data_IF_684230170185
#
_entry.id   IF_684230170185
#
_cell.length_a   1.000
_cell.length_b   1.000
_cell.length_c   1.000
_cell.angle_alpha   90.00
_cell.angle_beta   90.00
_cell.angle_gamma   90.00
#
_symmetry.space_group_name_H-M   'P 1'
#
loop_
_entity.id
_entity.type
_entity.pdbx_description
1 polymer ?
#
# COMPACT_ATOMS: atom_id res chain seq x y z
N UNK A 1 42.01 -19.78 -16.37
CA UNK A 1 41.21 -18.43 -15.53
C UNK A 1 39.83 -18.66 -16.02
N UNK A 2 39.01 -18.33 -15.62
CA UNK A 2 37.48 -18.99 -16.21
C UNK A 2 36.94 -17.58 -16.22
N UNK A 3 36.34 -17.79 -17.76
CA UNK A 3 35.00 -17.13 -18.62
C UNK A 3 34.38 -15.87 -17.26
N UNK A 4 34.31 -15.96 -16.39
CA UNK A 4 33.22 -15.94 -15.13
C UNK A 4 34.08 -14.45 -14.23
N UNK A 5 35.48 -14.40 -14.66
CA UNK A 5 35.91 -13.33 -14.40
C UNK A 5 35.69 -11.65 -14.72
N UNK A 6 34.41 -11.64 -16.04
CA UNK A 6 33.74 -10.81 -16.65
C UNK A 6 32.75 -9.85 -14.61
N UNK A 7 33.42 -8.99 -14.43
CA UNK A 7 33.08 -8.06 -13.04
C UNK A 7 31.94 -7.42 -14.26
N UNK A 8 30.26 -8.28 -13.97
CA UNK A 8 29.02 -7.75 -14.86
C UNK A 8 28.81 -6.20 -13.20
N UNK A 9 28.67 -5.35 -14.06
CA UNK A 9 28.23 -4.10 -13.16
C UNK A 9 26.85 -4.46 -12.36
N UNK A 10 27.08 -4.46 -10.99
CA UNK A 10 26.63 -4.43 -10.32
C UNK A 10 25.41 -3.66 -10.31
N UNK A 11 23.58 -4.40 -10.73
CA UNK A 11 22.60 -4.17 -11.01
C UNK A 11 22.38 -2.68 -9.86
N UNK A 12 22.04 -1.31 -10.83
CA UNK A 12 22.09 -0.01 -10.03
C UNK A 12 20.90 -0.34 -9.72
N UNK A 13 20.90 -0.34 -8.22
CA UNK A 13 19.40 -0.49 -7.58
C UNK A 13 18.49 0.28 -8.36
N UNK A 14 17.48 -0.17 -8.37
CA UNK A 14 16.03 0.26 -8.77
C UNK A 14 15.64 1.16 -8.26
N UNK A 15 15.70 2.41 -8.07
CA UNK A 15 15.50 3.77 -7.63
C UNK A 15 13.88 3.71 -7.38
N UNK A 16 12.66 3.56 -7.22
CA UNK A 16 11.53 4.41 -7.19
C UNK A 16 11.26 5.42 -6.27
N UNK A 17 10.95 6.59 -6.65
CA UNK A 17 10.49 7.10 -5.91
C UNK A 17 9.18 8.05 -6.54
N UNK A 18 8.01 8.09 -5.37
CA UNK A 18 7.12 8.98 -6.31
C UNK A 18 7.19 10.59 -6.38
N UNK A 19 6.41 10.69 -7.87
CA UNK A 19 6.33 12.01 -8.02
C UNK A 19 5.53 12.83 -7.19
N UNK A 20 4.07 12.47 -6.71
CA UNK A 20 3.96 13.54 -5.91
C UNK A 20 3.03 12.48 -4.83
N UNK A 21 1.79 13.59 -3.68
CA UNK A 21 1.50 12.74 -2.76
C UNK A 21 0.73 11.36 -3.08
N UNK A 22 -0.15 11.35 -4.16
CA UNK A 22 -1.37 10.88 -4.95
C UNK A 22 -0.64 9.72 -5.77
N UNK A 23 0.58 9.54 -6.53
CA UNK A 23 1.44 8.20 -6.74
C UNK A 23 1.86 7.62 -5.20
N UNK A 24 2.25 8.12 -3.96
CA UNK A 24 2.70 7.62 -3.33
C UNK A 24 1.76 6.87 -2.33
N UNK A 25 0.21 7.57 -2.04
CA UNK A 25 -1.22 6.63 -1.48
C UNK A 25 -1.13 5.20 -2.88
N UNK A 26 -1.08 5.77 -4.18
CA UNK A 26 -1.74 4.23 -4.89
C UNK A 26 -0.16 2.97 -4.50
N UNK A 27 1.03 3.59 -4.03
CA UNK A 27 2.00 2.89 -3.96
C UNK A 27 2.24 1.71 -2.70
N UNK A 28 1.71 2.44 -1.51
CA UNK A 28 1.57 2.41 -0.41
C UNK A 28 0.06 1.02 0.04
N UNK A 29 -1.08 1.66 -0.90
CA UNK A 29 -2.20 1.13 -0.93
C UNK A 29 -1.94 -0.59 -1.85
N UNK A 30 -1.54 -0.31 -3.25
CA UNK A 30 -0.98 -1.36 -3.69
C UNK A 30 0.05 -2.33 -2.88
N UNK A 31 0.89 -1.99 -2.13
CA UNK A 31 1.76 -2.63 -1.95
C UNK A 31 1.20 -3.67 -0.60
N UNK A 32 0.14 -2.80 -0.10
CA UNK A 32 -0.45 -3.58 1.14
C UNK A 32 -1.23 -4.45 0.56
N UNK A 33 -2.04 -4.59 -0.45
CA UNK A 33 -3.09 -5.57 -1.07
C UNK A 33 -1.76 -6.40 -1.82
N UNK A 34 -0.72 -6.41 -2.32
CA UNK A 34 -0.02 -7.08 -2.74
C UNK A 34 1.09 -8.43 -1.67
N UNK A 35 1.09 -7.96 -0.68
CA UNK A 35 1.38 -8.26 0.49
C UNK A 35 1.91 -9.93 0.14
N UNK A 36 0.77 -10.68 -0.37
CA UNK A 36 0.42 -12.68 -0.84
C UNK A 36 1.57 -12.48 -2.20
N UNK A 37 1.78 -11.30 -2.99
CA UNK A 37 2.35 -11.68 -3.83
C UNK A 37 1.90 -11.80 -5.40
N UNK A 38 0.62 -12.23 -4.87
CA UNK A 38 -0.62 -12.37 -5.59
C UNK A 38 -1.71 -11.44 -5.75
N UNK A 39 -1.96 -10.13 -6.72
CA UNK A 39 -3.00 -9.53 -6.40
C UNK A 39 -4.33 -9.60 -7.06
N UNK A 40 -5.63 -10.18 -6.61
CA UNK A 40 -7.01 -10.21 -7.49
C UNK A 40 -7.55 -9.23 -8.25
N UNK A 41 -7.94 -9.56 -9.67
CA UNK A 41 -8.83 -8.86 -10.21
C UNK A 41 -9.79 -7.41 -9.23
N UNK A 42 -10.17 -8.39 -8.50
CA UNK A 42 -11.38 -7.71 -7.09
C UNK A 42 -10.50 -6.92 -6.03
N UNK A 43 -9.35 -6.95 -5.82
CA UNK A 43 -8.29 -6.08 -5.21
C UNK A 43 -8.13 -4.89 -5.80
N UNK A 44 -7.74 -5.07 -6.92
CA UNK A 44 -7.80 -3.97 -7.89
C UNK A 44 -8.86 -3.00 -8.10
N UNK A 45 -9.67 -3.62 -8.20
CA UNK A 45 -11.28 -2.71 -8.43
C UNK A 45 -11.35 -2.66 -7.35
N UNK A 46 -11.75 -3.13 -5.67
CA UNK A 46 -11.54 -2.14 -4.61
C UNK A 46 -10.75 -1.23 -4.73
N UNK A 47 -9.32 -1.20 -4.71
CA UNK A 47 -8.64 0.47 -4.69
C UNK A 47 -8.67 1.10 -5.41
N UNK A 48 -9.05 0.76 -7.17
CA UNK A 48 -10.07 1.79 -7.76
C UNK A 48 -11.30 2.37 -7.29
N UNK A 49 -12.04 1.53 -6.99
CA UNK A 49 -13.07 1.97 -6.26
C UNK A 49 -13.11 3.11 -5.37
N UNK A 50 -11.92 2.67 -4.11
CA UNK A 50 -11.44 3.45 -3.11
C UNK A 50 -11.23 5.32 -3.43
N UNK A 51 -10.08 4.88 -4.58
CA UNK A 51 -9.57 6.45 -4.95
C UNK A 51 -10.83 7.28 -5.81
N UNK A 52 -11.98 6.50 -6.04
CA UNK A 52 -12.93 7.07 -7.74
C UNK A 52 -12.89 8.41 -6.90
N UNK A 53 -13.41 8.21 -5.66
CA UNK A 53 -14.16 9.75 -5.10
C UNK A 53 -13.21 11.04 -3.94
N UNK A 54 -12.17 10.56 -4.17
CA UNK A 54 -11.05 10.89 -3.39
C UNK A 54 -10.98 12.51 -3.73
N UNK A 55 -10.84 13.49 -3.52
CA UNK A 55 -10.91 14.92 -4.11
C UNK A 55 -8.97 15.12 -3.67
N UNK A 56 -8.54 14.30 -3.04
CA UNK A 56 -6.86 14.16 -3.51
C UNK A 56 -6.53 13.80 -5.07
N UNK A 57 -7.34 13.44 -5.96
CA UNK A 57 -7.05 12.43 -6.76
C UNK A 57 -7.59 13.28 -8.44
N UNK A 58 -8.69 14.39 -7.58
CA UNK A 58 -9.21 15.01 -9.00
C UNK A 58 -8.23 15.73 -9.44
N UNK A 59 -8.22 15.47 -10.95
CA UNK A 59 -7.31 16.13 -12.12
C UNK A 59 -5.98 15.57 -11.90
N UNK A 60 -6.03 14.34 -11.36
CA UNK A 60 -5.05 13.45 -11.46
C UNK A 60 -5.27 12.04 -12.50
N UNK A 61 -4.18 11.50 -13.48
CA UNK A 61 -3.86 10.46 -13.95
C UNK A 61 -3.84 9.01 -13.27
N UNK A 62 -4.97 8.76 -12.77
CA UNK A 62 -4.44 7.86 -11.93
C UNK A 62 -4.16 5.89 -12.32
N UNK A 63 -4.30 6.43 -13.53
CA UNK A 63 -4.30 4.90 -14.41
C UNK A 63 -2.38 4.80 -14.28
N UNK A 64 -1.46 5.99 -14.79
CA UNK A 64 -0.69 6.23 -14.94
C UNK A 64 0.13 6.01 -14.07
N UNK A 65 -0.45 6.53 -12.94
CA UNK A 65 0.53 6.52 -11.47
C UNK A 65 0.50 4.88 -10.88
N UNK A 66 -0.79 3.96 -11.34
CA UNK A 66 -1.00 2.44 -11.13
C UNK A 66 0.08 1.74 -11.95
N UNK A 67 0.35 2.21 -13.18
CA UNK A 67 1.14 1.43 -13.73
C UNK A 67 2.42 1.94 -13.44
N UNK A 68 3.08 2.88 -13.38
CA UNK A 68 4.42 3.27 -12.46
C UNK A 68 4.39 2.29 -11.12
N UNK A 69 3.67 2.33 -10.48
CA UNK A 69 3.78 1.92 -8.86
C UNK A 69 4.03 0.07 -9.59
N UNK A 70 2.73 -0.92 -9.97
CA UNK A 70 3.20 -1.87 -10.65
C UNK A 70 4.76 -2.01 -11.19
N UNK A 71 4.99 -1.74 -11.96
CA UNK A 71 6.40 -1.79 -12.55
C UNK A 71 7.67 -1.63 -11.46
N UNK A 72 7.21 -0.62 -10.55
CA UNK A 72 7.99 0.12 -9.62
C UNK A 72 7.96 -1.34 -8.13
N UNK A 73 6.76 -2.00 -8.29
CA UNK A 73 6.10 -3.47 -7.03
C UNK A 73 7.10 -4.01 -7.69
N UNK A 74 7.14 -4.79 -8.89
CA UNK A 74 7.67 -5.85 -9.36
C UNK A 74 9.20 -6.02 -9.62
N UNK A 75 10.06 -4.73 -9.71
CA UNK A 75 11.40 -4.57 -9.25
C UNK A 75 11.77 -4.42 -7.91
N UNK A 76 10.83 -4.34 -6.81
CA UNK A 76 11.92 -3.75 -5.11
C UNK A 76 10.73 -4.37 -4.13
N UNK A 77 10.13 -4.57 -4.32
CA UNK A 77 8.90 -5.35 -3.74
C UNK A 77 7.91 -4.54 -2.54
N UNK A 78 7.07 -4.95 -1.82
CA UNK A 78 5.79 -4.13 -1.36
C UNK A 78 6.61 -3.43 -0.53
N UNK A 79 7.82 -3.68 0.76
CA UNK A 79 8.42 -3.02 1.67
C UNK A 79 8.88 -2.00 1.45
N UNK A 80 10.05 -1.86 0.41
CA UNK A 80 10.54 -0.94 -0.35
C UNK A 80 9.69 -0.09 -0.78
N UNK A 81 8.68 -0.43 -1.87
CA UNK A 81 7.76 0.72 -1.95
C UNK A 81 7.29 1.28 -1.12
N UNK A 82 6.48 1.18 -0.03
CA UNK A 82 6.52 1.56 0.92
C UNK A 82 6.77 2.73 1.75
N UNK A 83 8.45 2.04 2.14
CA UNK A 83 9.80 2.91 2.87
C UNK A 83 9.81 4.25 1.78
N UNK A 84 9.66 3.69 0.23
CA UNK A 84 9.90 5.01 -0.19
C UNK A 84 8.98 6.00 -0.49
N UNK A 85 7.73 5.84 -0.23
CA UNK A 85 6.52 6.17 -0.22
C UNK A 85 5.89 7.33 0.98
N UNK A 86 6.38 6.83 1.99
CA UNK A 86 6.12 7.20 3.48
C UNK A 86 6.11 8.90 3.61
N UNK A 87 7.34 9.36 3.28
CA UNK A 87 7.65 10.62 3.25
C UNK A 87 7.07 11.77 2.60
N UNK A 88 6.12 11.50 1.41
CA UNK A 88 5.48 11.62 0.27
C UNK A 88 4.10 12.00 0.95
N UNK A 89 3.32 11.44 2.30
CA UNK A 89 2.34 11.76 2.57
C UNK A 89 2.74 12.60 4.03
N UNK A 90 1.56 14.04 3.51
CA UNK A 90 1.27 14.96 4.45
C UNK A 90 0.78 14.34 6.03
N UNK A 91 1.01 15.21 6.53
CA UNK A 91 0.62 14.85 8.03
C UNK A 91 -0.43 14.53 8.50
N UNK A 92 -1.81 15.53 7.58
CA UNK A 92 -2.77 15.50 7.93
C UNK A 92 -3.39 14.16 7.45
N UNK A 93 -3.10 13.38 6.14
CA UNK A 93 -3.31 12.92 5.49
C UNK A 93 -2.96 11.40 5.91
N UNK A 94 -1.99 11.26 6.68
CA UNK A 94 -1.49 9.51 7.10
C UNK A 94 -3.13 8.93 7.76
N UNK A 95 -3.73 9.32 8.41
CA UNK A 95 -4.36 8.79 9.13
C UNK A 95 -5.82 8.01 8.29
N UNK A 96 -6.24 8.93 6.81
CA UNK A 96 -6.96 9.09 5.84
C UNK A 96 -6.41 7.77 5.19
N UNK A 97 -4.84 7.77 4.95
CA UNK A 97 -4.45 6.63 3.77
C UNK A 97 -4.42 5.61 4.34
N UNK A 98 -3.78 5.40 5.88
CA UNK A 98 -4.36 3.75 6.59
C UNK A 98 -5.58 4.05 6.91
N UNK A 99 -6.33 4.29 7.07
CA UNK A 99 -8.22 3.75 7.19
C UNK A 99 -8.40 3.14 6.40
N UNK A 100 -8.16 3.68 4.94
CA UNK A 100 -8.51 3.24 3.49
C UNK A 100 -7.94 2.25 3.56
N UNK A 101 -6.12 1.99 4.03
CA UNK A 101 -6.19 0.64 3.45
C UNK A 101 -5.82 -0.28 4.20
N UNK A 102 -6.16 0.11 5.39
CA UNK A 102 -7.45 -1.04 6.44
C UNK A 102 -8.51 -1.56 5.95
N UNK A 103 -9.29 -0.63 5.23
CA UNK A 103 -10.26 -1.02 4.85
C UNK A 103 -10.05 -2.06 3.72
N UNK A 104 -9.49 -2.07 2.86
CA UNK A 104 -8.81 -2.81 1.74
C UNK A 104 -8.03 -4.22 2.11
N UNK A 105 -7.22 -4.39 2.72
CA UNK A 105 -6.40 -5.31 3.34
C UNK A 105 -7.62 -6.12 4.50
N UNK A 106 -8.14 -5.47 5.21
CA UNK A 106 -9.60 -6.41 5.67
C UNK A 106 -10.77 -6.50 5.22
N UNK A 107 -10.71 -6.62 3.88
CA UNK A 107 -11.80 -7.01 2.96
C UNK A 107 -12.53 -8.03 3.37
N UNK A 108 -12.41 -8.77 3.76
CA UNK A 108 -12.81 -10.16 3.90
C UNK A 108 -12.92 -10.14 5.99
N UNK A 109 -12.61 -9.61 6.23
CA UNK A 109 -12.85 -9.80 7.64
C UNK A 109 -11.89 -10.12 8.87
N UNK A 110 -10.58 -11.27 8.21
CA UNK A 110 -9.78 -11.93 8.59
C UNK A 110 -8.73 -11.10 9.05
N UNK A 111 -8.00 -10.95 10.06
CA UNK A 111 -6.76 -10.46 10.73
C UNK A 111 -5.78 -11.55 11.00
N UNK A 112 -5.06 -12.08 9.90
CA UNK A 112 -4.11 -13.42 9.77
C UNK A 112 -2.79 -12.50 10.06
N UNK A 113 -1.59 -13.36 10.37
CA UNK A 113 -0.82 -13.02 10.64
C UNK A 113 0.34 -11.89 9.93
N UNK A 114 0.09 -12.11 8.90
CA UNK A 114 0.94 -11.25 7.27
C UNK A 114 -0.17 -9.91 7.31
N UNK A 115 -1.13 -9.97 7.96
CA UNK A 115 -1.83 -8.76 7.92
C UNK A 115 -1.70 -7.88 9.14
N UNK A 116 -1.66 -9.16 10.39
CA UNK A 116 -1.34 -7.84 11.56
C UNK A 116 0.28 -7.18 11.25
N UNK A 117 1.20 -7.89 10.77
CA UNK A 117 2.70 -7.55 10.32
C UNK A 117 2.33 -6.71 9.66
N UNK A 118 1.76 -6.55 8.25
CA UNK A 118 1.66 -5.39 7.62
C UNK A 118 0.84 -4.21 8.03
N UNK A 119 -0.02 -4.65 8.98
CA UNK A 119 -0.70 -3.34 9.82
C UNK A 119 0.10 -2.19 10.56
N UNK A 120 1.03 -3.41 11.28
CA UNK A 120 1.92 -2.98 12.67
C UNK A 120 2.92 -1.99 11.58
N UNK A 121 3.74 -3.02 10.18
CA UNK A 121 4.49 -1.88 9.73
C UNK A 121 4.19 -0.74 9.41
N UNK A 122 2.95 -0.49 8.62
CA UNK A 122 2.78 1.02 8.05
C UNK A 122 2.23 1.86 8.73
N UNK A 123 1.42 1.07 10.21
CA UNK A 123 1.43 2.30 11.12
C UNK A 123 2.16 2.84 11.61
N UNK A 124 3.37 2.40 11.94
CA UNK A 124 5.34 2.88 12.24
C UNK A 124 5.39 3.54 10.88
N UNK A 125 5.34 3.10 9.74
CA UNK A 125 5.66 4.11 8.69
C UNK A 125 5.34 4.94 8.64
N UNK A 126 4.22 5.17 8.52
CA UNK A 126 3.13 6.48 8.94
C UNK A 126 3.45 7.35 10.30
N UNK A 127 4.15 6.72 11.34
CA UNK A 127 4.02 7.50 12.36
C UNK A 127 2.34 7.59 13.15
N UNK A 128 1.76 6.80 12.81
CA UNK A 128 0.63 6.74 13.69
C UNK A 128 0.75 6.15 14.93
N UNK A 129 -0.23 6.89 16.05
CA UNK A 129 0.01 6.29 17.54
C UNK A 129 -0.68 4.98 17.48
N UNK A 130 -0.23 3.95 18.09
CA UNK A 130 -0.81 2.56 18.46
C UNK A 130 -2.32 2.73 19.02
N UNK A 131 -2.83 3.23 19.72
CA UNK A 131 -3.95 3.71 19.83
C UNK A 131 -5.14 4.21 19.10
N UNK A 132 -4.69 4.70 17.85
CA UNK A 132 -5.28 5.08 16.53
C UNK A 132 -5.26 3.93 15.70
N UNK A 133 -4.10 3.71 15.36
CA UNK A 133 -3.95 2.89 14.85
C UNK A 133 -5.19 1.30 15.05
N UNK A 134 -5.17 1.12 16.50
CA UNK A 134 -6.16 -0.14 16.94
C UNK A 134 -7.25 0.24 16.47
N UNK A 135 -7.82 1.41 17.34
CA UNK A 135 -9.52 1.60 17.06
C UNK A 135 -9.92 1.72 15.62
N UNK A 136 -8.85 1.84 14.55
CA UNK A 136 -9.11 2.24 12.71
C UNK A 136 -9.11 0.00 12.65
N UNK A 137 -8.81 -0.84 12.75
CA UNK A 137 -8.74 -2.10 12.70
C UNK A 137 -9.61 -2.75 13.23
N UNK A 138 -10.18 -2.35 14.84
CA UNK A 138 -11.24 -2.55 15.71
C UNK A 138 -12.50 -2.34 15.52
N UNK A 139 -12.25 -1.20 14.51
CA UNK A 139 -13.91 -0.54 13.83
C UNK A 139 -14.41 -1.24 12.67
N UNK A 140 -13.14 -1.91 11.85
CA UNK A 140 -13.13 -2.36 10.65
C UNK A 140 -13.83 -3.80 10.48
N UNK A 141 -13.39 -4.06 11.63
CA UNK A 141 -13.44 -6.00 12.27
C UNK A 141 -14.93 -6.00 12.79
N UNK A 142 -15.46 -4.94 13.26
CA UNK A 142 -16.68 -4.24 14.01
C UNK A 142 -17.60 -4.28 12.58
N UNK A 143 -17.39 -3.64 11.77
CA UNK A 143 -18.52 -3.60 10.37
C UNK A 143 -18.60 -4.59 9.85
N UNK A 144 -17.29 -5.46 9.43
CA UNK A 144 -17.60 -6.52 8.78
C UNK A 144 -18.56 -7.54 9.54
N UNK A 145 -18.32 -7.53 11.02
CA UNK A 145 -19.30 -8.28 11.84
C UNK A 145 -20.86 -8.00 11.87
N UNK A 146 -21.13 -6.99 11.66
CA UNK A 146 -22.49 -6.39 11.56
C UNK A 146 -23.25 -6.64 10.29
N UNK A 147 -22.22 -6.51 9.22
CA UNK A 147 -22.46 -6.60 7.70
C UNK A 147 -23.12 -7.44 6.94
N UNK A 148 -22.19 -8.85 7.65
CA UNK A 148 -22.24 -10.71 7.80
C UNK A 148 -23.28 -11.18 8.51
N UNK A 149 -23.90 -10.66 9.17
CA UNK A 149 -24.81 -10.71 10.30
C UNK A 149 -26.35 -10.36 9.26
N UNK A 150 -26.57 -9.55 8.37
CA UNK A 150 -27.74 -9.57 7.60
C UNK A 150 -28.40 -10.14 6.42
#
# INVERSE_FOLDING_TARGET
MGVFDKKYPKATRASYAPGNEQEAWIAIMHACIAVDEDVADEELEELAQALAYKPIFEGHDVREYYKAVLLAHARIGSKQLIDNSVEYISAERKYDLFALTIELVLADGVLANKEEELISYISSALDLDEETARKIVDKRLQDYKNNSAL
#
